data_IF_860865555665
#
_entry.id   IF_860865555665
#
_cell.length_a   1.000
_cell.length_b   1.000
_cell.length_c   1.000
_cell.angle_alpha   90.00
_cell.angle_beta   90.00
_cell.angle_gamma   90.00
#
_symmetry.space_group_name_H-M   'P 1'
#
loop_
_entity.id
_entity.type
_entity.pdbx_description
1 polymer ?
#
# COMPACT_ATOMS: atom_id res chain seq x y z
N UNK A 1 -7.58 1.42 -16.78
CA UNK A 1 -7.23 2.08 -18.22
C UNK A 1 -5.63 1.91 -17.73
N UNK A 2 -4.69 2.69 -16.90
CA UNK A 2 -3.35 2.49 -16.64
C UNK A 2 -3.02 0.78 -17.05
N UNK A 3 -3.61 -0.36 -16.14
CA UNK A 3 -3.33 -1.99 -15.91
C UNK A 3 -3.53 -1.96 -17.26
N UNK A 4 -4.85 -1.85 -18.02
CA UNK A 4 -5.37 -2.67 -19.11
C UNK A 4 -4.17 -2.26 -20.18
N UNK A 5 -3.78 -1.26 -20.59
CA UNK A 5 -2.74 -0.41 -20.96
C UNK A 5 -1.23 -1.35 -20.76
N UNK A 6 -1.28 -2.12 -20.05
CA UNK A 6 0.48 -2.86 -19.49
C UNK A 6 1.54 -1.40 -19.04
N UNK A 7 0.95 -0.47 -18.78
CA UNK A 7 1.08 0.64 -17.73
C UNK A 7 1.56 0.37 -16.48
N UNK A 8 2.58 -0.18 -15.95
CA UNK A 8 2.95 0.31 -14.15
C UNK A 8 2.14 1.21 -13.56
N UNK A 9 1.49 1.08 -12.34
CA UNK A 9 0.43 2.00 -11.48
C UNK A 9 1.27 2.29 -10.39
N UNK A 10 1.16 3.19 -9.72
CA UNK A 10 0.91 3.26 -8.12
C UNK A 10 0.00 3.58 -7.63
N UNK A 11 -0.37 3.37 -5.86
CA UNK A 11 -1.82 3.65 -5.26
C UNK A 11 -1.24 4.48 -4.22
N UNK A 12 -1.24 5.75 -3.75
CA UNK A 12 -1.32 6.38 -2.19
C UNK A 12 -2.51 5.24 -1.61
N UNK A 13 -2.22 5.19 -0.65
CA UNK A 13 -3.53 4.47 0.36
C UNK A 13 -3.46 5.50 1.67
N UNK A 14 -4.58 5.35 2.48
CA UNK A 14 -4.95 6.36 3.64
C UNK A 14 -5.40 5.35 4.44
N UNK A 15 -4.39 5.48 5.60
CA UNK A 15 -5.42 4.55 6.67
C UNK A 15 -5.04 5.01 8.34
N UNK A 16 -5.72 4.74 8.82
CA UNK A 16 -5.74 5.52 10.24
C UNK A 16 -3.99 5.44 10.98
N UNK A 17 -3.14 6.58 11.08
CA UNK A 17 -2.08 6.73 11.93
C UNK A 17 -2.56 7.16 13.28
N UNK A 18 -1.98 5.87 14.15
CA UNK A 18 -1.47 6.76 15.45
C UNK A 18 -0.42 7.39 15.94
N UNK A 19 1.09 6.53 15.47
CA UNK A 19 2.08 7.51 15.76
C UNK A 19 2.79 7.80 14.61
N UNK A 20 2.33 7.63 13.33
CA UNK A 20 2.92 8.40 12.14
C UNK A 20 4.74 8.21 11.80
N UNK A 21 5.26 7.09 12.62
CA UNK A 21 6.74 6.57 12.77
C UNK A 21 6.83 5.85 12.49
N UNK A 22 6.44 5.09 12.02
CA UNK A 22 6.31 2.94 11.89
C UNK A 22 6.50 1.98 13.55
N UNK A 23 6.38 2.76 14.78
CA UNK A 23 6.45 2.32 15.60
C UNK A 23 5.20 1.45 16.39
N UNK A 24 3.69 2.13 16.51
CA UNK A 24 3.13 1.18 16.35
C UNK A 24 1.99 0.67 16.01
N UNK A 25 2.36 0.13 14.67
CA UNK A 25 1.95 -0.63 13.62
C UNK A 25 0.80 -0.37 13.37
N UNK A 26 -0.15 0.23 13.83
CA UNK A 26 -1.72 0.59 13.29
C UNK A 26 -2.44 0.62 12.12
N UNK A 27 -1.44 1.58 11.34
CA UNK A 27 -1.45 1.93 9.66
C UNK A 27 -1.21 0.54 9.23
N UNK A 28 -1.00 -0.44 9.41
CA UNK A 28 -0.54 -2.20 8.40
C UNK A 28 -1.59 -2.15 7.43
N UNK A 29 -1.40 -2.15 6.56
CA UNK A 29 -1.93 -3.06 5.53
C UNK A 29 -1.49 -4.16 4.82
N UNK A 30 -2.41 -4.77 4.52
CA UNK A 30 -2.15 -6.30 3.87
C UNK A 30 -1.33 -6.03 2.38
N UNK A 31 -0.45 -6.55 2.15
CA UNK A 31 -0.15 -6.88 0.93
C UNK A 31 0.09 -8.01 0.09
N UNK A 32 0.51 -8.86 -1.43
CA UNK A 32 0.83 -9.90 -1.58
C UNK A 32 2.22 -10.21 -0.74
N UNK A 33 3.11 -9.61 -0.32
CA UNK A 33 4.42 -9.50 0.25
C UNK A 33 4.39 -9.34 1.42
N UNK A 34 3.15 -9.25 2.12
CA UNK A 34 2.82 -9.46 3.73
C UNK A 34 2.23 -8.16 4.09
N UNK A 35 2.35 -8.02 5.22
CA UNK A 35 1.81 -6.50 6.30
C UNK A 35 3.05 -5.75 6.17
N UNK A 36 2.60 -4.53 5.34
CA UNK A 36 3.55 -2.98 5.16
C UNK A 36 2.68 -1.89 6.02
N UNK A 37 3.21 -1.10 6.22
CA UNK A 37 2.68 -0.08 7.22
C UNK A 37 3.22 1.42 6.38
N UNK A 38 1.51 2.10 5.68
CA UNK A 38 1.54 3.18 5.23
C UNK A 38 2.30 3.97 5.22
N UNK A 39 2.32 4.66 6.91
CA UNK A 39 3.46 5.81 7.21
C UNK A 39 4.60 5.54 7.26
N UNK A 40 5.45 4.35 7.11
CA UNK A 40 7.00 3.86 6.75
C UNK A 40 7.15 3.21 5.87
N UNK A 41 6.81 2.19 5.35
CA UNK A 41 6.84 1.44 3.95
C UNK A 41 6.03 1.95 3.07
N UNK A 42 5.05 2.96 3.11
CA UNK A 42 4.24 3.55 2.22
C UNK A 42 4.25 5.07 2.47
N UNK A 43 3.58 5.80 1.97
CA UNK A 43 1.95 5.75 1.63
C UNK A 43 1.37 5.04 0.17
N UNK A 44 2.68 5.29 -0.95
CA UNK A 44 2.69 4.82 -2.00
C UNK A 44 3.09 3.68 -2.26
N UNK A 45 2.49 2.76 -2.98
CA UNK A 45 2.75 1.00 -3.64
C UNK A 45 2.10 0.96 -4.47
N UNK A 46 2.95 -0.26 -5.30
CA UNK A 46 2.57 -0.72 -6.39
C UNK A 46 1.09 -1.69 -6.96
N UNK A 47 0.75 -1.24 -7.77
CA UNK A 47 -1.27 -1.15 -7.69
C UNK A 47 -1.29 -3.16 -7.66
N UNK A 48 -0.42 -3.43 -8.15
CA UNK A 48 0.04 -5.40 -8.46
C UNK A 48 0.09 -5.40 -7.12
N UNK A 49 0.75 -4.68 -6.00
CA UNK A 49 1.25 -5.05 -4.56
C UNK A 49 -0.23 -5.49 -3.69
N UNK A 50 -1.34 -4.46 -3.93
CA UNK A 50 -2.44 -4.23 -3.44
C UNK A 50 -3.82 -4.40 -3.77
N UNK A 51 -4.14 -4.37 -5.05
CA UNK A 51 -5.53 -4.34 -6.02
C UNK A 51 -5.12 -5.90 -6.86
N UNK A 52 -4.28 -6.79 -7.08
CA UNK A 52 -4.89 -7.41 -8.13
C UNK A 52 -5.29 -8.97 -7.59
N UNK A 53 -6.86 -8.56 -7.79
CA UNK A 53 -7.49 -9.68 -8.07
C UNK A 53 -8.15 -10.36 -6.83
N UNK A 54 -9.31 -10.37 -6.50
CA UNK A 54 -10.25 -10.66 -7.58
C UNK A 54 -11.00 -10.28 -8.31
#
# INVERSE_FOLDING_TARGET
>A
ECLEAGVPAWVSLEEKMACGIGACRGCAVMTKSGYRRVCSDGPVFPVEEVFAGD
#
